data_IF_329201337967
#
_entry.id   IF_329201337967
#
_cell.length_a   1.000
_cell.length_b   1.000
_cell.length_c   1.000
_cell.angle_alpha   90.00
_cell.angle_beta   90.00
_cell.angle_gamma   90.00
#
_symmetry.space_group_name_H-M   'P 1'
#
loop_
_entity.id
_entity.type
_entity.pdbx_description
1 polymer ?
#
# COMPACT_ATOMS: atom_id res chain seq x y z
N UNK A 1 5.06 11.81 16.04
CA UNK A 1 5.55 10.40 15.52
C UNK A 1 4.90 9.58 14.92
N UNK A 2 3.64 8.83 16.26
CA UNK A 2 2.83 7.66 15.41
C UNK A 2 1.76 8.23 14.44
N UNK A 3 1.02 9.05 14.86
CA UNK A 3 0.26 9.71 14.23
C UNK A 3 0.47 9.69 12.46
N UNK A 4 1.72 10.12 12.44
CA UNK A 4 2.30 10.26 11.11
C UNK A 4 3.26 9.00 10.36
N UNK A 5 3.37 8.13 11.30
CA UNK A 5 3.51 6.86 10.59
C UNK A 5 2.57 6.28 9.93
N UNK A 6 1.48 6.38 11.27
CA UNK A 6 -0.05 5.88 10.42
C UNK A 6 -0.56 6.49 9.23
N UNK A 7 -0.42 7.84 9.26
CA UNK A 7 -0.38 8.43 7.87
C UNK A 7 -0.04 8.00 6.40
N UNK A 8 1.78 7.75 7.11
CA UNK A 8 2.09 7.09 5.96
C UNK A 8 1.69 5.82 5.32
N UNK A 9 1.25 5.06 6.07
CA UNK A 9 1.15 3.54 6.47
C UNK A 9 0.13 3.51 5.80
N UNK A 10 -1.02 4.50 6.33
CA UNK A 10 -2.62 3.93 5.54
C UNK A 10 -2.68 4.46 4.12
N UNK A 11 -1.53 5.94 3.79
CA UNK A 11 -1.60 6.52 2.32
C UNK A 11 -0.82 5.49 1.43
N UNK A 12 0.30 4.60 2.04
CA UNK A 12 0.74 3.87 1.31
C UNK A 12 -0.40 2.35 1.12
N UNK A 13 -1.42 1.95 2.09
CA UNK A 13 -1.95 1.02 2.08
C UNK A 13 -3.36 1.07 0.69
N UNK A 14 -3.47 2.64 0.63
CA UNK A 14 -4.40 3.18 -0.89
C UNK A 14 -4.02 3.26 -1.77
N UNK A 15 -2.36 3.18 -1.74
CA UNK A 15 -1.93 2.91 -3.16
C UNK A 15 -1.65 1.67 -3.51
N UNK A 16 -1.34 0.71 -3.13
CA UNK A 16 -1.64 -0.41 -3.30
C UNK A 16 -2.74 -0.77 -4.18
N UNK A 17 -3.82 -0.58 -3.14
CA UNK A 17 -5.33 -0.68 -3.33
C UNK A 17 -5.15 -0.03 -4.76
N UNK A 18 -4.79 1.37 -5.31
CA UNK A 18 -4.86 1.68 -6.32
C UNK A 18 -4.70 0.87 -6.98
N UNK A 19 -3.10 0.52 -7.38
CA UNK A 19 -2.35 -0.47 -8.26
C UNK A 19 -2.80 -1.66 -8.82
N UNK A 20 -3.89 -2.24 -8.47
CA UNK A 20 -4.38 -3.18 -8.26
C UNK A 20 -5.76 -2.90 -9.33
N UNK A 21 -5.85 -1.85 -9.92
CA UNK A 21 -6.90 -1.22 -10.68
C UNK A 21 -6.31 -1.51 -12.06
N UNK A 22 -6.82 -2.07 -12.88
CA UNK A 22 -6.14 -2.54 -14.69
C UNK A 22 -5.97 -0.77 -15.02
N UNK A 23 -5.02 -0.92 -15.67
CA UNK A 23 -4.15 0.60 -16.32
C UNK A 23 -3.84 1.61 -15.42
N UNK A 24 -4.10 1.77 -13.72
CA UNK A 24 -4.01 2.47 -12.94
C UNK A 24 -2.35 3.01 -12.76
N UNK A 25 -1.32 2.10 -12.94
CA UNK A 25 -0.55 2.40 -13.36
C UNK A 25 0.48 3.04 -14.79
N UNK A 26 -0.54 3.17 -15.47
CA UNK A 26 -0.28 4.20 -16.61
C UNK A 26 -1.29 5.64 -16.61
N UNK A 27 -1.25 5.83 -15.71
CA UNK A 27 -1.87 7.13 -15.25
C UNK A 27 -0.43 7.98 -14.88
N UNK A 28 -0.33 9.11 -15.11
CA UNK A 28 1.03 9.80 -14.77
C UNK A 28 1.61 10.15 -13.35
N UNK A 29 0.14 10.44 -12.60
CA UNK A 29 0.19 10.28 -11.55
C UNK A 29 0.35 9.67 -10.82
N UNK A 30 0.30 8.23 -10.98
CA UNK A 30 0.70 6.64 -10.41
C UNK A 30 1.43 6.83 -11.09
N UNK A 31 2.38 7.20 -11.49
CA UNK A 31 3.56 6.44 -12.52
C UNK A 31 4.90 7.51 -12.17
N UNK A 32 4.63 8.93 -11.49
CA UNK A 32 5.06 9.68 -10.96
C UNK A 32 5.33 9.37 -9.26
N UNK A 33 3.97 9.39 -8.98
CA UNK A 33 4.13 8.16 -7.19
C UNK A 33 5.37 7.14 -7.22
N UNK A 34 4.89 6.24 -8.19
CA UNK A 34 5.64 4.89 -8.11
C UNK A 34 6.85 5.06 -8.10
N UNK A 35 7.10 6.72 -9.29
CA UNK A 35 8.66 6.30 -9.00
C UNK A 35 9.23 7.41 -8.07
N UNK A 36 8.59 8.37 -7.54
CA UNK A 36 8.42 8.97 -6.21
C UNK A 36 9.14 7.87 -5.16
N UNK A 37 8.23 6.72 -4.60
CA UNK A 37 8.44 5.92 -3.70
C UNK A 37 9.88 5.00 -4.00
N UNK A 38 10.04 4.63 -5.84
CA UNK A 38 11.51 3.85 -5.69
C UNK A 38 12.60 4.69 -5.53
N UNK A 39 12.29 6.06 -5.49
CA UNK A 39 13.75 6.66 -5.11
C UNK A 39 13.83 7.23 -4.07
N UNK A 40 13.01 6.46 -2.91
CA UNK A 40 13.11 6.86 -1.83
C UNK A 40 13.28 5.74 -1.05
N UNK A 41 14.21 5.14 -0.13
CA UNK A 41 14.61 4.30 0.46
C UNK A 41 13.51 3.51 1.53
N UNK A 42 12.95 4.72 2.79
CA UNK A 42 12.22 4.45 3.04
C UNK A 42 10.52 4.52 3.33
N UNK A 43 10.42 4.89 1.92
CA UNK A 43 8.80 4.73 1.20
C UNK A 43 9.35 3.31 0.40
N UNK A 44 10.09 2.77 -0.05
CA UNK A 44 10.20 1.56 -0.74
C UNK A 44 10.29 0.19 0.62
N UNK A 45 10.94 0.57 1.27
CA UNK A 45 10.96 -0.43 2.13
C UNK A 45 9.73 -0.80 3.11
N UNK A 46 8.54 0.57 3.44
CA UNK A 46 7.42 0.38 3.77
C UNK A 46 6.28 -0.23 2.68
N UNK A 47 6.71 0.38 1.39
CA UNK A 47 5.76 -0.18 0.75
C UNK A 47 5.62 -1.94 -0.09
N UNK A 48 6.85 -2.18 0.07
CA UNK A 48 7.20 -3.66 0.35
C UNK A 48 6.83 -4.53 1.55
N UNK A 49 6.55 -3.72 2.97
CA UNK A 49 5.86 -4.33 3.80
C UNK A 49 4.95 -4.48 3.44
N UNK A 50 4.03 -3.14 3.07
CA UNK A 50 2.41 -3.32 3.07
C UNK A 50 1.52 -4.11 1.47
N UNK A 51 2.70 -4.02 0.83
CA UNK A 51 1.97 -5.25 -0.68
C UNK A 51 2.04 -7.09 0.43
N UNK A 52 3.82 -7.32 1.10
CA UNK A 52 3.43 -8.45 1.91
C UNK A 52 2.36 -8.60 2.86
N UNK A 53 1.66 -8.07 3.45
CA UNK A 53 1.22 -8.38 4.57
C UNK A 53 -0.49 -8.07 3.75
N UNK A 54 -0.60 -7.67 2.90
CA UNK A 54 -1.86 -7.54 1.71
C UNK A 54 -2.08 -8.82 1.02
N UNK A 55 -1.14 -9.59 0.52
CA UNK A 55 -0.91 -10.94 0.01
C UNK A 55 -1.22 -12.13 1.34
N UNK A 56 -1.08 -11.45 2.34
CA UNK A 56 -1.77 -12.81 3.51
C UNK A 56 -3.15 -11.94 3.98
N UNK A 57 -3.85 -13.04 3.04
CA UNK A 57 -5.36 -13.22 3.06
C UNK A 57 -5.64 -12.86 4.38
N UNK A 58 -6.65 -12.21 4.59
CA UNK A 58 -7.50 -12.00 6.24
C UNK A 58 -7.52 -13.25 6.09
N UNK A 59 -7.34 -13.66 7.37
CA UNK A 59 -7.77 -15.16 7.85
C UNK A 59 -9.30 -14.61 8.01
N UNK A 60 -10.38 -15.55 7.53
CA UNK A 60 -11.26 -15.60 7.17
C UNK A 60 -12.44 -16.06 8.22
N UNK A 61 -11.31 -16.17 9.23
CA UNK A 61 -11.95 -17.13 10.49
C UNK A 61 -12.43 -16.49 11.71
N UNK A 62 -12.35 -15.16 11.27
CA UNK A 62 -12.85 -14.29 12.61
C UNK A 62 -14.01 -13.68 12.15
N UNK A 63 -15.00 -13.79 11.78
CA UNK A 63 -16.43 -13.33 11.59
C UNK A 63 -17.34 -15.00 11.73
N UNK A 64 -16.82 -15.40 12.55
CA UNK A 64 -18.80 -16.28 13.18
C UNK A 64 -19.06 -15.34 14.27
N UNK A 65 -20.12 -14.83 13.28
CA UNK A 65 -21.64 -14.55 14.17
C UNK A 65 -21.47 -15.57 14.65
N UNK A 66 -21.65 -15.47 15.76
CA UNK A 66 -22.82 -16.50 17.27
C UNK A 66 -22.31 -16.03 18.63
#
# INVERSE_FOLDING_TARGET
>A
FEKQDELKRSAMRAVAALLTIPEAGKSPGMADFSAQIRTNPELTILFESIQKDSTSAPSTDSMELS
#
